data_IF_543551389652
#
_entry.id   IF_543551389652
#
_cell.length_a   1.000
_cell.length_b   1.000
_cell.length_c   1.000
_cell.angle_alpha   90.00
_cell.angle_beta   90.00
_cell.angle_gamma   90.00
#
_symmetry.space_group_name_H-M   'P 1'
#
loop_
_entity.id
_entity.type
_entity.pdbx_description
1 polymer ?
#
# COMPACT_ATOMS: atom_id res chain seq x y z
N UNK A 1 31.19 34.26 75.83
CA UNK A 1 30.19 35.15 75.47
C UNK A 1 29.72 33.44 74.85
N UNK A 2 28.22 33.41 76.00
CA UNK A 2 27.28 32.06 75.51
C UNK A 2 26.38 32.87 74.40
N UNK A 3 25.41 32.33 73.71
CA UNK A 3 24.40 31.49 73.80
C UNK A 3 23.03 31.71 74.30
N UNK A 4 22.31 30.79 73.21
CA UNK A 4 21.06 30.40 73.77
C UNK A 4 19.59 31.34 73.20
N UNK A 5 18.47 30.83 73.04
CA UNK A 5 17.69 30.17 72.44
C UNK A 5 16.41 29.90 71.52
N UNK A 6 16.10 29.09 71.03
CA UNK A 6 14.57 28.60 70.62
C UNK A 6 13.30 29.01 71.37
N UNK A 7 12.18 28.84 70.59
CA UNK A 7 10.90 28.36 70.85
C UNK A 7 10.04 28.35 69.80
N UNK A 8 9.59 27.16 69.22
CA UNK A 8 8.06 26.95 68.49
C UNK A 8 6.57 27.03 68.89
N UNK A 9 5.84 27.22 68.47
CA UNK A 9 4.27 26.56 68.07
C UNK A 9 3.80 26.12 67.20
N UNK A 10 3.40 24.95 67.52
CA UNK A 10 1.99 23.99 66.50
C UNK A 10 0.80 24.52 67.00
N UNK A 11 -0.17 23.92 66.11
CA UNK A 11 -1.25 23.07 65.60
C UNK A 11 -2.36 22.94 65.25
N UNK A 12 -2.87 22.74 63.97
CA UNK A 12 -4.13 21.26 63.55
C UNK A 12 -5.51 21.33 64.08
N UNK A 13 -5.85 21.44 62.85
CA UNK A 13 -7.25 21.26 62.39
C UNK A 13 -8.98 20.93 63.32
N UNK A 14 -9.96 21.15 62.25
CA UNK A 14 -10.89 20.64 62.09
C UNK A 14 -12.05 21.22 61.32
N UNK A 15 -12.11 21.00 60.20
CA UNK A 15 -13.27 19.73 59.69
C UNK A 15 -14.88 20.39 59.46
N UNK A 16 -15.81 20.33 58.47
CA UNK A 16 -16.68 20.21 58.23
C UNK A 16 -18.11 21.25 57.86
N UNK A 17 -18.58 21.04 56.36
CA UNK A 17 -19.76 21.91 56.19
C UNK A 17 -20.56 22.88 56.24
N UNK A 18 -20.94 23.73 55.41
CA UNK A 18 -22.37 24.31 54.99
C UNK A 18 -22.39 24.53 53.69
N UNK A 19 -23.31 23.69 52.57
CA UNK A 19 -23.64 23.93 51.93
C UNK A 19 -24.91 25.90 51.82
N UNK A 20 -24.75 26.69 51.11
CA UNK A 20 -25.84 27.28 50.20
C UNK A 20 -25.02 28.10 49.14
N UNK A 21 -26.04 27.83 48.43
CA UNK A 21 -26.08 28.63 47.01
C UNK A 21 -26.22 30.01 47.04
N UNK A 22 -25.50 30.52 45.97
CA UNK A 22 -26.10 31.90 45.62
C UNK A 22 -25.47 32.21 44.13
N UNK A 23 -26.37 32.51 43.43
CA UNK A 23 -26.42 33.95 42.32
C UNK A 23 -25.64 33.74 41.21
N UNK A 24 -26.28 32.75 40.39
CA UNK A 24 -25.92 33.00 38.60
C UNK A 24 -25.32 34.36 38.75
N UNK A 25 -24.21 34.88 37.19
CA UNK A 25 -23.81 35.41 36.60
C UNK A 25 -23.33 34.34 35.25
N UNK A 26 -24.62 34.54 33.91
CA UNK A 26 -23.66 34.77 32.68
C UNK A 26 -22.13 35.01 32.29
N UNK A 27 -21.99 33.56 31.95
CA UNK A 27 -21.11 33.36 30.85
C UNK A 27 -21.99 32.64 29.58
N UNK A 28 -22.80 32.73 28.57
CA UNK A 28 -22.49 32.46 27.16
C UNK A 28 -21.40 32.32 26.69
N UNK A 29 -20.45 31.30 27.11
CA UNK A 29 -19.18 31.00 26.38
C UNK A 29 -19.35 30.08 24.93
N UNK A 30 -19.14 30.98 23.91
CA UNK A 30 -19.46 29.70 22.87
C UNK A 30 -18.97 28.14 23.41
N UNK A 31 -19.41 27.56 22.74
CA UNK A 31 -19.71 26.43 22.44
C UNK A 31 -18.03 25.78 21.99
N UNK A 32 -17.19 25.90 22.25
CA UNK A 32 -15.63 25.42 21.65
C UNK A 32 -15.83 23.81 22.01
N UNK A 33 -16.77 23.16 20.73
CA UNK A 33 -16.63 21.61 20.50
C UNK A 33 -14.52 21.57 20.08
N UNK A 34 -13.86 21.26 21.13
CA UNK A 34 -12.99 20.63 20.86
C UNK A 34 -13.05 19.63 20.20
N UNK A 35 -12.94 19.43 18.57
CA UNK A 35 -12.92 18.85 17.94
C UNK A 35 -11.74 17.70 18.47
N UNK A 36 -11.68 16.88 19.12
CA UNK A 36 -10.33 16.01 19.62
C UNK A 36 -10.24 15.12 18.35
N UNK A 37 -8.92 16.07 17.62
CA UNK A 37 -8.64 14.73 16.75
C UNK A 37 -7.62 14.58 17.23
N UNK A 38 -8.09 13.27 17.98
CA UNK A 38 -7.22 12.06 18.10
C UNK A 38 -6.46 11.63 16.69
N UNK A 39 -5.48 11.19 16.57
CA UNK A 39 -5.04 10.99 15.10
C UNK A 39 -5.26 9.19 15.39
N UNK A 40 -6.49 8.93 14.69
CA UNK A 40 -6.85 7.67 14.78
C UNK A 40 -5.91 6.56 14.07
N UNK A 41 -4.87 5.86 15.21
CA UNK A 41 -4.18 5.00 14.89
C UNK A 41 -4.39 4.25 13.86
N UNK A 42 -4.19 4.73 12.70
CA UNK A 42 -4.31 3.29 11.51
C UNK A 42 -3.04 2.19 12.25
N UNK A 43 -3.69 0.66 12.39
CA UNK A 43 -2.85 -0.16 12.52
C UNK A 43 -2.03 -0.33 11.96
N UNK A 44 -0.81 -0.38 12.58
CA UNK A 44 0.63 0.10 12.37
C UNK A 44 1.01 -1.14 11.55
N UNK A 45 1.14 -0.81 10.11
CA UNK A 45 1.64 -1.56 9.21
C UNK A 45 2.68 -2.71 9.04
N UNK A 46 2.28 -4.20 9.08
CA UNK A 46 3.74 -5.07 9.92
C UNK A 46 4.53 -5.33 8.42
N UNK A 47 5.77 -4.94 9.03
CA UNK A 47 6.78 -5.20 8.17
C UNK A 47 6.79 -6.52 7.55
N UNK A 48 7.67 -6.94 6.04
CA UNK A 48 7.61 -7.88 5.33
C UNK A 48 8.97 -8.45 5.46
N UNK A 49 9.28 -9.45 5.84
CA UNK A 49 10.78 -10.40 6.48
C UNK A 49 10.32 -11.86 5.61
N UNK A 50 10.93 -12.10 4.54
CA UNK A 50 10.88 -12.94 3.67
C UNK A 50 11.62 -14.09 4.39
N UNK A 51 11.64 -15.52 4.45
CA UNK A 51 12.78 -16.65 4.42
C UNK A 51 12.51 -17.20 3.17
N UNK A 52 13.40 -17.33 2.39
CA UNK A 52 13.32 -17.65 1.28
C UNK A 52 14.58 -19.12 1.35
N UNK A 53 14.03 -20.04 0.72
CA UNK A 53 14.54 -21.62 0.72
C UNK A 53 15.42 -21.07 -0.77
N UNK A 54 16.02 -21.19 -1.19
CA UNK A 54 16.96 -21.77 -2.02
C UNK A 54 18.21 -22.64 -1.83
N UNK A 55 17.52 -23.98 -0.94
CA UNK A 55 18.30 -25.15 -0.94
C UNK A 55 18.27 -25.77 -2.55
N UNK A 56 19.09 -27.22 -2.50
CA UNK A 56 19.84 -27.62 -3.87
C UNK A 56 18.13 -28.12 -4.26
N UNK A 57 16.95 -28.65 -3.87
CA UNK A 57 15.78 -28.92 -4.32
C UNK A 57 15.04 -27.79 -5.37
N UNK A 58 15.29 -26.81 -4.89
CA UNK A 58 14.71 -25.27 -5.38
C UNK A 58 14.63 -25.26 -7.11
N UNK A 59 16.34 -26.09 -7.75
CA UNK A 59 16.30 -26.29 -8.75
C UNK A 59 15.41 -27.25 -9.63
N UNK A 60 14.40 -28.33 -8.91
CA UNK A 60 13.64 -29.05 -9.20
C UNK A 60 12.49 -28.17 -9.88
N UNK A 61 11.71 -29.38 -10.79
CA UNK A 61 10.66 -28.28 -11.72
C UNK A 61 9.46 -28.15 -10.82
N UNK A 62 8.41 -27.79 -10.17
CA UNK A 62 7.39 -27.79 -10.43
C UNK A 62 6.02 -26.96 -11.84
N UNK A 63 5.35 -28.14 -12.27
CA UNK A 63 5.38 -27.72 -13.54
C UNK A 63 6.52 -27.82 -14.90
N UNK A 64 5.95 -26.31 -15.40
CA UNK A 64 7.12 -26.18 -16.34
C UNK A 64 8.34 -25.38 -15.94
N UNK A 65 8.53 -24.90 -14.76
CA UNK A 65 9.32 -23.78 -14.00
C UNK A 65 9.88 -24.37 -12.98
N UNK A 66 11.30 -23.88 -12.72
CA UNK A 66 11.85 -24.71 -11.66
C UNK A 66 11.38 -23.53 -10.56
N UNK A 67 11.16 -24.20 -9.19
CA UNK A 67 10.43 -23.53 -8.40
C UNK A 67 10.96 -22.70 -7.89
N UNK A 68 12.65 -22.22 -7.62
CA UNK A 68 13.51 -21.36 -7.27
C UNK A 68 12.84 -19.95 -8.26
N UNK A 69 12.52 -20.20 -10.27
CA UNK A 69 11.67 -19.08 -10.31
C UNK A 69 11.04 -18.54 -10.48
N UNK A 70 9.47 -19.67 -9.92
CA UNK A 70 8.32 -19.50 -9.37
C UNK A 70 8.42 -18.42 -7.96
N UNK A 71 9.53 -18.90 -7.05
CA UNK A 71 9.38 -18.33 -5.85
C UNK A 71 10.21 -17.14 -6.26
N UNK A 72 10.98 -16.71 -6.95
CA UNK A 72 11.37 -15.09 -7.59
C UNK A 72 10.27 -14.41 -8.44
N UNK A 73 9.53 -14.76 -9.18
CA UNK A 73 8.36 -14.02 -9.62
C UNK A 73 7.21 -14.33 -8.92
N UNK A 74 7.09 -15.08 -7.89
CA UNK A 74 5.42 -14.39 -7.09
C UNK A 74 6.36 -13.73 -5.55
N UNK A 75 7.44 -13.81 -5.10
CA UNK A 75 8.15 -12.98 -4.38
C UNK A 75 8.11 -11.36 -4.96
N UNK A 76 8.54 -11.30 -6.05
CA UNK A 76 8.58 -10.08 -6.86
C UNK A 76 7.26 -9.01 -6.75
N UNK A 77 6.25 -10.51 -7.15
CA UNK A 77 4.81 -9.96 -7.66
C UNK A 77 4.21 -9.38 -6.45
N UNK A 78 4.53 -9.79 -5.38
CA UNK A 78 3.72 -9.39 -3.95
C UNK A 78 4.74 -7.90 -3.68
N UNK A 79 5.82 -7.88 -3.62
CA UNK A 79 6.46 -7.09 -3.04
C UNK A 79 6.19 -5.34 -4.01
N UNK A 80 6.29 -6.15 -5.61
CA UNK A 80 5.78 -4.92 -6.17
C UNK A 80 4.01 -4.23 -5.87
N UNK A 81 3.74 -5.18 -5.24
CA UNK A 81 2.06 -4.55 -4.93
C UNK A 81 1.87 -3.95 -3.47
N UNK A 82 2.68 -3.64 -2.84
CA UNK A 82 2.66 -3.79 -1.06
C UNK A 82 2.93 -2.12 -1.34
N UNK A 83 2.52 -0.94 -0.07
CA UNK A 83 2.58 0.29 -0.39
C UNK A 83 4.21 0.42 -0.27
N UNK A 84 4.52 1.91 -0.78
CA UNK A 84 5.78 1.76 -0.67
C UNK A 84 6.52 2.16 0.81
N UNK A 85 5.39 2.53 1.96
CA UNK A 85 5.91 2.90 3.63
C UNK A 85 6.20 1.68 3.77
N UNK A 86 5.51 0.17 2.96
CA UNK A 86 6.12 -1.18 3.72
C UNK A 86 7.25 -1.25 3.98
N UNK A 87 8.15 -1.42 5.30
CA UNK A 87 9.38 -2.22 5.30
C UNK A 87 9.30 -3.95 4.76
N UNK A 88 10.07 -3.39 4.00
CA UNK A 88 10.60 -5.33 2.89
C UNK A 88 12.42 -5.76 3.25
N UNK A 89 12.25 -7.22 3.98
CA UNK A 89 13.53 -7.87 3.67
C UNK A 89 13.58 -9.09 3.18
N UNK A 90 14.53 -10.05 3.52
CA UNK A 90 15.03 -10.66 3.45
C UNK A 90 15.71 -11.91 4.12
N UNK A 91 15.48 -13.06 4.61
CA UNK A 91 16.69 -14.13 4.76
C UNK A 91 16.38 -14.95 3.51
N UNK A 92 17.57 -15.53 3.45
CA UNK A 92 17.63 -17.01 2.63
C UNK A 92 19.05 -17.85 3.45
N UNK A 93 18.04 -19.17 3.08
CA UNK A 93 19.30 -19.99 3.30
C UNK A 93 19.34 -21.10 1.95
N UNK A 94 20.34 -21.73 2.34
CA UNK A 94 20.94 -22.23 0.52
C UNK A 94 21.99 -20.85 0.14
N UNK A 95 21.78 -20.77 -1.26
CA UNK A 95 21.96 -19.81 -2.18
C UNK A 95 23.74 -20.05 -2.41
N UNK A 96 23.95 -20.74 -3.13
CA UNK A 96 25.72 -21.30 -3.62
C UNK A 96 26.24 -21.81 -1.88
N UNK A 97 25.75 -22.03 -1.03
CA UNK A 97 26.55 -22.57 -0.03
C UNK A 97 25.73 -24.00 0.43
N UNK A 98 26.84 -24.81 0.59
CA UNK A 98 26.09 -26.53 0.81
C UNK A 98 26.36 -26.35 2.12
N UNK A 99 25.16 -27.38 2.69
CA UNK A 99 25.24 -27.78 4.80
C UNK A 99 24.32 -26.96 4.92
N UNK A 100 24.20 -27.10 5.73
CA UNK A 100 23.33 -26.26 7.06
C UNK A 100 23.67 -25.25 7.55
N UNK A 101 24.96 -24.43 7.41
CA UNK A 101 25.23 -23.41 7.86
C UNK A 101 25.21 -22.32 6.62
N UNK A 102 23.85 -22.27 6.05
CA UNK A 102 23.55 -21.10 5.08
C UNK A 102 22.65 -20.11 4.58
N UNK A 103 22.01 -19.68 6.50
CA UNK A 103 20.87 -19.33 6.41
C UNK A 103 21.50 -17.53 6.94
N UNK A 104 21.02 -16.52 6.36
CA UNK A 104 21.94 -15.30 6.44
C UNK A 104 20.49 -14.15 6.00
N UNK A 105 20.66 -12.96 6.42
CA UNK A 105 20.20 -11.92 5.92
C UNK A 105 20.72 -11.38 5.18
N UNK A 106 20.08 -11.22 3.74
CA UNK A 106 20.39 -10.69 2.56
C UNK A 106 19.87 -9.35 2.06
N UNK A 107 19.42 -8.87 3.03
CA UNK A 107 18.72 -7.65 3.01
C UNK A 107 17.25 -7.06 4.14
N UNK A 108 18.34 -6.43 4.90
CA UNK A 108 17.46 -6.09 5.85
C UNK A 108 15.93 -5.15 5.23
N UNK A 109 15.07 -5.25 6.35
CA UNK A 109 13.79 -4.70 6.33
C UNK A 109 14.51 -3.33 6.52
N UNK A 110 13.79 -2.61 5.08
CA UNK A 110 13.72 -0.91 4.81
C UNK A 110 12.56 -0.82 3.97
N UNK A 111 12.11 0.99 4.11
CA UNK A 111 11.06 1.13 3.38
C UNK A 111 11.95 2.03 2.46
N UNK A 112 11.20 1.53 1.30
CA UNK A 112 11.53 2.41 -0.25
C UNK A 112 12.66 1.50 -1.08
N UNK A 113 12.81 0.44 -0.41
CA UNK A 113 14.51 -0.13 -0.89
C UNK A 113 13.76 -1.50 -1.88
N UNK A 114 12.49 -1.29 -3.02
CA UNK A 114 12.36 -2.00 -3.16
C UNK A 114 13.47 -2.99 -4.67
N UNK A 115 13.82 -1.85 -5.36
CA UNK A 115 15.15 -2.11 -6.42
C UNK A 115 16.13 -2.96 -5.52
N UNK A 116 16.97 -2.41 -4.78
CA UNK A 116 17.92 -3.40 -4.08
C UNK A 116 17.20 -5.33 -3.52
N UNK A 117 16.52 -4.80 -2.83
CA UNK A 117 15.42 -6.16 -2.27
C UNK A 117 15.33 -6.82 -3.59
N UNK A 118 14.97 -6.74 -5.36
CA UNK A 118 14.92 -7.12 -6.15
C UNK A 118 15.85 -7.74 -6.36
N UNK A 119 17.27 -7.04 -6.94
CA UNK A 119 18.64 -7.25 -7.18
C UNK A 119 19.57 -8.59 -6.50
N UNK A 120 18.97 -8.32 -5.01
CA UNK A 120 19.06 -9.74 -4.22
C UNK A 120 18.43 -10.82 -4.89
N UNK A 121 17.31 -10.66 -4.35
CA UNK A 121 16.28 -11.59 -4.95
C UNK A 121 16.84 -12.39 -5.93
N UNK A 122 16.87 -11.96 -7.49
CA UNK A 122 17.03 -12.41 -8.71
C UNK A 122 18.67 -13.03 -8.71
N UNK A 123 19.47 -12.30 -7.59
CA UNK A 123 20.52 -13.43 -7.25
C UNK A 123 20.68 -14.59 -6.63
N UNK A 124 19.67 -14.88 -5.91
CA UNK A 124 19.74 -16.67 -5.34
C UNK A 124 19.81 -17.70 -6.35
N UNK A 125 20.80 -18.70 -5.88
CA UNK A 125 21.00 -20.03 -6.46
C UNK A 125 20.91 -20.78 -5.95
N UNK A 126 20.19 -21.72 -6.10
CA UNK A 126 19.83 -22.97 -5.29
C UNK A 126 21.14 -23.98 -4.76
N UNK A 127 21.37 -23.98 -3.80
CA UNK A 127 22.41 -25.20 -3.23
C UNK A 127 22.28 -25.35 -1.61
N UNK A 128 22.57 -26.52 -1.51
CA UNK A 128 22.91 -26.44 0.30
C UNK A 128 21.64 -27.60 1.02
N UNK A 129 21.52 -27.29 2.04
CA UNK A 129 20.02 -28.40 2.75
C UNK A 129 19.28 -27.02 3.10
N UNK A 130 18.31 -27.49 4.01
CA UNK A 130 17.31 -26.45 4.35
C UNK A 130 17.02 -26.38 6.20
N UNK A 131 18.01 -25.22 6.66
CA UNK A 131 18.02 -25.37 7.93
C UNK A 131 17.05 -24.26 7.99
N UNK A 132 15.51 -24.81 8.53
CA UNK A 132 14.65 -23.99 8.72
C UNK A 132 14.31 -23.05 10.49
N UNK A 133 14.95 -24.21 11.35
CA UNK A 133 14.91 -23.64 12.66
C UNK A 133 15.71 -22.51 12.48
N UNK A 134 17.08 -22.66 12.36
CA UNK A 134 18.26 -21.79 12.12
C UNK A 134 17.85 -20.60 11.61
N UNK A 135 17.10 -20.66 10.26
CA UNK A 135 16.49 -19.39 9.52
C UNK A 135 15.60 -18.93 10.69
N UNK A 136 14.51 -19.55 11.31
CA UNK A 136 13.37 -19.10 12.12
C UNK A 136 13.86 -18.30 13.08
N UNK A 137 15.22 -19.28 13.89
CA UNK A 137 15.85 -18.13 15.10
C UNK A 137 16.81 -16.96 14.37
N UNK A 138 17.55 -16.74 13.27
CA UNK A 138 17.59 -15.52 13.03
C UNK A 138 16.94 -14.63 12.34
N UNK A 139 15.73 -14.71 11.95
CA UNK A 139 14.81 -13.92 11.86
C UNK A 139 14.42 -13.43 13.10
N UNK A 140 14.05 -14.10 13.99
CA UNK A 140 13.86 -13.66 15.30
C UNK A 140 14.76 -12.96 16.17
N UNK A 141 15.99 -13.77 16.11
CA UNK A 141 17.04 -12.17 16.75
C UNK A 141 17.02 -11.11 15.94
N UNK A 142 16.75 -11.03 14.53
CA UNK A 142 16.60 -9.69 14.04
C UNK A 142 15.55 -8.88 14.09
N UNK A 143 13.96 -9.61 14.74
CA UNK A 143 13.19 -8.78 14.99
C UNK A 143 12.59 -8.74 16.41
N UNK A 144 13.22 -9.43 17.37
CA UNK A 144 13.13 -9.26 18.78
C UNK A 144 13.10 -7.82 19.27
N UNK A 145 13.82 -6.68 19.32
CA UNK A 145 14.04 -5.44 19.16
C UNK A 145 13.05 -4.55 18.35
N UNK A 146 12.36 -5.30 17.76
CA UNK A 146 11.19 -4.11 17.00
C UNK A 146 9.95 -3.94 17.59
N UNK A 147 9.72 -3.04 17.70
CA UNK A 147 8.54 -2.62 17.98
C UNK A 147 7.27 -2.43 17.25
N UNK A 148 7.34 -2.94 15.78
CA UNK A 148 6.26 -2.97 14.79
C UNK A 148 6.11 -4.52 14.41
N UNK A 149 4.96 -4.95 14.38
CA UNK A 149 4.34 -6.31 13.95
C UNK A 149 5.04 -6.58 12.50
N UNK A 150 5.88 -7.53 12.64
CA UNK A 150 6.70 -8.27 11.28
C UNK A 150 5.55 -9.42 11.13
N UNK A 151 5.17 -9.88 9.73
CA UNK A 151 5.15 -10.68 9.06
C UNK A 151 6.14 -11.72 8.57
N UNK A 152 6.25 -12.93 9.05
CA UNK A 152 7.47 -13.68 8.87
C UNK A 152 7.23 -14.58 7.19
N UNK A 153 7.19 -14.12 6.53
CA UNK A 153 6.71 -14.84 5.06
C UNK A 153 7.77 -16.31 4.61
N UNK A 154 7.67 -17.32 4.92
CA UNK A 154 9.02 -18.54 4.20
C UNK A 154 8.08 -19.21 2.88
N UNK A 155 9.04 -19.41 2.32
CA UNK A 155 8.90 -19.64 1.02
C UNK A 155 9.70 -21.14 0.93
N UNK A 156 9.07 -22.21 0.80
CA UNK A 156 10.01 -23.48 0.52
C UNK A 156 9.50 -24.81 -0.06
N UNK A 157 9.91 -25.86 -0.31
CA UNK A 157 10.03 -26.81 -1.13
C UNK A 157 9.76 -28.28 -0.66
N UNK A 158 10.75 -28.18 1.10
CA UNK A 158 11.03 -28.42 1.88
C UNK A 158 10.71 -28.34 3.37
N UNK A 159 11.26 -29.78 3.90
CA UNK A 159 10.76 -29.86 5.60
C UNK A 159 12.47 -29.45 5.94
N UNK A 160 12.47 -29.37 7.26
CA UNK A 160 14.22 -29.05 7.96
C UNK A 160 14.54 -30.87 7.85
N UNK A 161 15.73 -30.47 7.28
CA UNK A 161 17.03 -31.26 7.25
C UNK A 161 18.59 -31.46 7.44
N UNK A 162 18.16 -30.36 8.82
CA UNK A 162 19.54 -29.84 9.50
C UNK A 162 19.29 -30.10 11.02
N UNK A 163 18.66 -31.03 11.01
CA UNK A 163 18.35 -31.53 12.37
C UNK A 163 17.70 -30.34 13.96
N UNK A 164 17.57 -29.75 13.42
CA UNK A 164 16.78 -28.46 13.77
C UNK A 164 15.44 -28.68 14.16
N UNK A 165 14.94 -28.09 15.11
CA UNK A 165 12.71 -28.28 15.76
C UNK A 165 12.73 -26.72 15.14
N UNK A 166 12.12 -26.50 14.29
CA UNK A 166 11.25 -25.16 13.60
C UNK A 166 9.96 -25.28 14.72
N UNK A 167 9.64 -25.99 15.30
CA UNK A 167 8.54 -25.43 16.21
C UNK A 167 8.89 -24.73 17.01
N UNK A 168 9.85 -25.51 17.81
CA UNK A 168 10.63 -25.16 19.18
C UNK A 168 11.19 -23.57 18.99
N UNK A 169 11.71 -23.55 18.00
CA UNK A 169 11.81 -21.53 17.26
C UNK A 169 11.10 -20.83 17.83
N UNK A 170 9.91 -21.78 17.03
CA UNK A 170 8.35 -20.08 17.13
C UNK A 170 8.45 -20.02 18.29
N UNK A 171 8.25 -21.01 19.27
CA UNK A 171 7.37 -21.40 20.79
C UNK A 171 8.36 -19.93 21.41
N UNK A 172 9.59 -20.21 21.11
CA UNK A 172 10.75 -19.52 21.70
C UNK A 172 10.58 -17.88 21.29
N UNK A 173 9.89 -17.65 20.54
CA UNK A 173 9.83 -15.89 19.99
C UNK A 173 8.85 -15.72 20.61
N UNK A 174 7.89 -16.60 20.58
CA UNK A 174 6.28 -16.37 21.16
C UNK A 174 6.57 -15.96 22.77
N UNK A 175 7.29 -16.41 23.37
CA UNK A 175 7.57 -16.57 24.86
C UNK A 175 8.66 -15.61 25.24
N UNK A 176 9.51 -14.96 24.37
CA UNK A 176 9.76 -13.83 24.10
C UNK A 176 9.38 -12.45 24.05
N UNK A 177 8.05 -12.87 23.57
CA UNK A 177 6.67 -11.49 23.44
C UNK A 177 7.01 -11.22 21.88
N UNK A 178 7.80 -11.60 20.47
CA UNK A 178 8.36 -11.07 19.67
C UNK A 178 6.35 -10.52 19.02
N UNK A 179 6.18 -10.01 18.51
CA UNK A 179 5.12 -9.36 17.52
C UNK A 179 5.26 -9.54 15.92
N UNK A 180 5.13 -11.31 16.05
CA UNK A 180 4.67 -11.81 14.55
C UNK A 180 3.96 -12.49 14.03
N UNK A 181 3.96 -12.70 12.81
CA UNK A 181 2.72 -13.41 12.27
C UNK A 181 4.09 -14.23 11.61
N UNK A 182 3.62 -16.16 10.98
CA UNK A 182 4.37 -16.91 10.12
C UNK A 182 3.43 -17.19 8.65
N UNK A 183 3.79 -17.01 7.57
CA UNK A 183 2.77 -17.42 6.94
C UNK A 183 3.71 -18.29 6.18
N UNK A 184 3.28 -19.52 5.36
CA UNK A 184 4.21 -20.51 4.84
C UNK A 184 3.72 -20.84 3.28
N UNK A 185 4.47 -20.88 2.55
CA UNK A 185 4.22 -21.56 1.28
C UNK A 185 4.98 -22.68 0.47
N UNK A 186 4.33 -23.73 0.96
CA UNK A 186 4.83 -25.04 0.33
C UNK A 186 4.98 -25.13 -0.98
N UNK A 187 5.85 -25.44 -1.30
CA UNK A 187 5.88 -26.01 -2.94
C UNK A 187 6.08 -27.22 -3.60
N UNK A 188 5.31 -27.48 -3.80
CA UNK A 188 4.81 -29.28 -4.27
C UNK A 188 5.44 -30.42 -3.14
N UNK A 189 4.86 -29.74 -1.61
CA UNK A 189 5.20 -30.68 -0.61
C UNK A 189 4.26 -32.03 -0.66
N UNK A 190 5.20 -32.93 0.07
CA UNK A 190 3.98 -34.23 -0.01
C UNK A 190 3.05 -33.99 1.36
N UNK A 191 1.80 -34.92 1.08
CA UNK A 191 0.61 -34.98 2.21
C UNK A 191 1.61 -35.05 3.81
N UNK A 192 2.66 -35.51 4.15
CA UNK A 192 3.04 -35.52 5.48
C UNK A 192 3.87 -33.88 5.83
N UNK A 193 4.31 -33.79 4.26
CA UNK A 193 5.19 -32.09 4.58
C UNK A 193 4.19 -31.28 4.80
N UNK A 194 2.99 -31.15 3.91
CA UNK A 194 2.17 -30.34 4.40
C UNK A 194 1.98 -30.22 5.79
N UNK A 195 1.47 -31.21 6.31
CA UNK A 195 1.06 -31.11 7.64
C UNK A 195 1.86 -30.63 8.40
N UNK A 196 2.94 -31.23 8.20
CA UNK A 196 3.80 -29.99 8.98
C UNK A 196 4.07 -28.70 8.74
N UNK A 197 3.97 -28.19 7.74
CA UNK A 197 4.02 -26.92 7.66
C UNK A 197 3.08 -25.89 8.16
N UNK A 198 1.72 -27.07 7.90
CA UNK A 198 0.19 -26.41 8.80
C UNK A 198 0.62 -26.28 10.05
N UNK A 199 0.99 -27.09 10.58
CA UNK A 199 1.89 -27.20 12.06
C UNK A 199 2.20 -25.54 12.68
N UNK A 200 3.17 -25.73 11.93
CA UNK A 200 4.19 -24.58 11.53
C UNK A 200 3.13 -23.06 11.45
N UNK A 201 2.88 -23.43 10.39
CA UNK A 201 2.03 -21.77 10.61
C UNK A 201 1.17 -21.64 11.52
N UNK A 202 0.09 -22.34 11.93
CA UNK A 202 -0.58 -22.35 13.01
C UNK A 202 0.47 -21.64 14.62
N UNK A 203 0.99 -22.73 14.47
CA UNK A 203 2.30 -22.31 15.51
C UNK A 203 2.57 -20.68 15.57
N UNK A 204 3.01 -20.21 14.37
CA UNK A 204 3.54 -18.72 14.28
C UNK A 204 2.36 -18.20 14.11
N UNK A 205 0.92 -18.55 14.24
CA UNK A 205 -0.17 -17.37 14.49
C UNK A 205 -0.50 -17.01 12.90
N UNK A 206 0.00 -17.70 12.10
CA UNK A 206 0.00 -17.26 10.41
C UNK A 206 -0.94 -18.37 9.61
N UNK A 207 -0.80 -18.34 8.33
CA UNK A 207 -1.50 -18.90 7.00
C UNK A 207 -0.45 -20.08 6.35
N UNK A 208 -1.33 -21.13 6.46
CA UNK A 208 -0.21 -22.21 5.30
C UNK A 208 -0.72 -21.94 3.88
N UNK A 209 -0.44 -21.92 2.97
CA UNK A 209 -0.65 -21.93 1.51
C UNK A 209 -0.30 -23.37 0.78
N UNK A 210 -0.88 -24.13 0.07
CA UNK A 210 -0.15 -24.93 -0.94
C UNK A 210 -0.09 -24.92 -2.32
N UNK A 211 0.99 -25.19 -2.84
CA UNK A 211 1.71 -24.45 -3.71
C UNK A 211 1.72 -25.72 -5.31
N UNK A 212 1.21 -26.06 -5.78
CA UNK A 212 1.49 -27.16 -6.77
C UNK A 212 1.79 -27.22 -8.10
N UNK A 213 1.25 -25.66 -8.49
CA UNK A 213 1.18 -24.81 -9.61
C UNK A 213 1.07 -23.25 -10.05
N UNK A 214 1.79 -22.86 -10.96
CA UNK A 214 1.83 -21.12 -10.86
C UNK A 214 1.15 -20.60 -10.79
N UNK A 215 -0.37 -20.88 -11.23
CA UNK A 215 -1.93 -20.60 -10.56
C UNK A 215 -2.06 -20.30 -8.95
N UNK A 216 -1.45 -21.20 -8.41
CA UNK A 216 -1.85 -21.99 -7.00
C UNK A 216 -1.14 -20.48 -6.18
N UNK A 217 0.13 -19.96 -6.88
CA UNK A 217 1.36 -19.25 -6.44
C UNK A 217 0.51 -17.92 -6.30
N UNK A 218 -0.07 -17.46 -7.19
CA UNK A 218 -0.31 -16.47 -8.03
C UNK A 218 -1.44 -16.09 -7.06
N UNK A 219 -2.33 -16.97 -6.66
CA UNK A 219 -3.80 -16.77 -5.82
C UNK A 219 -3.18 -17.19 -4.48
N UNK A 220 -2.23 -17.35 -3.61
CA UNK A 220 -1.83 -17.64 -2.45
C UNK A 220 -1.41 -16.01 -2.03
N UNK A 221 -0.47 -15.54 -2.63
CA UNK A 221 0.30 -14.43 -3.02
C UNK A 221 -1.05 -12.88 -2.83
N UNK A 222 -2.49 -12.95 -3.97
CA UNK A 222 -3.41 -12.45 -3.80
C UNK A 222 -4.17 -12.31 -2.15
N UNK A 223 -4.03 -13.69 -2.26
CA UNK A 223 -4.63 -13.71 -0.68
C UNK A 223 -4.30 -13.34 0.70
N UNK A 224 -2.56 -13.46 0.25
CA UNK A 224 -2.13 -12.51 1.26
C UNK A 224 -1.89 -11.14 1.85
N UNK A 225 -1.97 -10.57 -0.10
CA UNK A 225 -2.66 -9.01 0.36
C UNK A 225 -3.31 -8.53 0.24
N UNK A 226 -4.96 -9.69 0.15
CA UNK A 226 -5.77 -9.06 0.74
C UNK A 226 -6.11 -8.98 2.10
N UNK A 227 -5.46 -10.01 2.95
CA UNK A 227 -5.25 -9.60 4.51
C UNK A 227 -4.19 -8.36 5.01
N UNK A 228 -3.43 -7.81 3.89
CA UNK A 228 -2.91 -6.60 4.83
C UNK A 228 -4.05 -5.31 5.22
N UNK A 229 -3.65 -4.80 6.46
CA UNK A 229 -4.89 -3.82 7.13
C UNK A 229 -5.04 -3.28 5.46
N UNK A 230 -5.67 -2.73 4.66
CA UNK A 230 -6.09 -1.88 3.76
C UNK A 230 -5.42 -0.91 4.13
N UNK A 231 -4.18 -0.33 3.50
CA UNK A 231 -3.89 1.05 3.85
C UNK A 231 -5.34 2.11 3.98
N UNK A 232 -5.50 2.36 5.01
CA UNK A 232 -5.72 3.93 4.81
C UNK A 232 -5.59 4.42 3.83
N UNK A 233 -5.42 4.73 2.69
CA UNK A 233 -5.26 5.30 1.74
C UNK A 233 -5.85 7.01 2.76
N UNK A 234 -5.08 7.46 3.26
CA UNK A 234 -5.54 8.88 3.61
C UNK A 234 -7.11 9.33 2.36
N UNK A 235 -7.74 8.92 3.48
CA UNK A 235 -9.15 9.91 2.74
C UNK A 235 -8.79 11.08 3.08
N UNK A 236 -8.80 11.76 2.15
CA UNK A 236 -8.12 13.04 2.30
C UNK A 236 -9.63 13.29 3.04
N UNK A 237 -9.69 14.05 4.14
CA UNK A 237 -10.29 14.47 3.91
C UNK A 237 -10.07 15.79 3.28
N UNK A 238 -11.25 16.31 2.60
CA UNK A 238 -10.85 17.24 1.42
C UNK A 238 -9.98 18.45 1.61
N UNK A 239 -8.76 18.43 1.97
CA UNK A 239 -8.05 19.09 1.24
C UNK A 239 -8.40 19.62 0.11
N UNK A 240 -8.67 20.90 -0.05
CA UNK A 240 -8.95 21.89 -0.85
C UNK A 240 -7.94 21.48 -2.48
N UNK A 241 -8.27 20.73 -3.48
CA UNK A 241 -7.65 19.75 -4.10
C UNK A 241 -7.14 21.60 -5.63
N UNK A 242 -6.99 22.24 -5.21
CA UNK A 242 -7.04 22.98 -6.29
C UNK A 242 -6.63 21.96 -7.66
N UNK A 243 -7.90 22.18 -8.80
CA UNK A 243 -7.88 21.14 -9.95
C UNK A 243 -6.48 21.47 -10.89
N UNK A 244 -6.13 20.66 -11.16
CA UNK A 244 -4.39 20.43 -11.70
C UNK A 244 -4.94 20.90 -12.81
N UNK A 245 -6.52 20.93 -13.94
CA UNK A 245 -6.91 21.17 -14.42
C UNK A 245 -8.24 21.83 -14.92
N UNK A 246 -8.09 22.77 -15.60
CA UNK A 246 -10.22 23.37 -15.62
C UNK A 246 -10.20 23.94 -17.15
N UNK A 247 -11.41 23.73 -17.18
CA UNK A 247 -11.78 24.47 -18.43
C UNK A 247 -12.13 25.86 -18.27
N UNK A 248 -11.27 27.03 -18.79
CA UNK A 248 -11.67 28.16 -18.37
C UNK A 248 -12.61 29.42 -19.09
N UNK A 249 -13.28 28.44 -20.15
CA UNK A 249 -14.11 29.35 -21.16
C UNK A 249 -14.31 28.21 -22.00
N UNK A 250 -15.49 28.30 -22.33
CA UNK A 250 -16.07 26.90 -24.15
C UNK A 250 -17.14 28.91 -24.63
N UNK A 251 -16.61 28.78 -25.66
CA UNK A 251 -16.96 29.63 -26.69
C UNK A 251 -17.78 29.03 -27.43
N UNK A 252 -19.35 29.17 -27.78
CA UNK A 252 -20.04 28.57 -28.93
C UNK A 252 -20.40 29.78 -29.96
N UNK A 253 -19.84 28.93 -31.70
CA UNK A 253 -20.02 30.35 -32.57
C UNK A 253 -20.93 29.13 -33.42
N UNK A 254 -22.14 29.38 -33.81
CA UNK A 254 -22.75 29.01 -34.54
C UNK A 254 -22.62 30.04 -36.17
N UNK A 255 -22.10 28.10 -36.97
CA UNK A 255 -22.07 28.51 -38.05
C UNK A 255 -22.97 28.17 -39.41
N UNK A 256 -23.53 27.26 -39.01
CA UNK A 256 -24.61 26.67 -40.03
C UNK A 256 -26.13 26.23 -39.30
N UNK A 257 -27.13 25.65 -39.93
CA UNK A 257 -28.31 24.94 -38.52
C UNK A 257 -28.13 23.49 -38.10
N UNK A 258 -26.80 22.73 -38.80
CA UNK A 258 -26.79 21.78 -38.49
C UNK A 258 -25.34 21.11 -37.43
N UNK A 259 -24.32 22.30 -37.53
CA UNK A 259 -23.24 21.77 -36.74
C UNK A 259 -23.00 23.59 -36.00
N UNK A 260 -22.46 23.09 -34.34
CA UNK A 260 -21.77 24.18 -33.44
C UNK A 260 -20.51 23.92 -34.02
N UNK A 261 -19.76 24.74 -33.33
CA UNK A 261 -18.22 25.50 -33.55
C UNK A 261 -17.76 25.54 -31.88
N UNK A 262 -16.93 25.53 -31.40
CA UNK A 262 -16.82 25.20 -30.00
C UNK A 262 -15.58 25.60 -29.62
N UNK A 263 -14.50 26.76 -28.77
CA UNK A 263 -13.72 27.17 -28.90
C UNK A 263 -13.55 27.20 -27.28
N UNK A 264 -12.69 25.36 -26.58
CA UNK A 264 -12.55 25.54 -25.43
C UNK A 264 -11.10 25.79 -24.84
N UNK A 265 -11.02 26.92 -23.74
CA UNK A 265 -9.92 26.96 -23.67
C UNK A 265 -9.78 26.34 -21.98
N UNK A 266 -8.66 26.18 -21.52
CA UNK A 266 -7.83 25.23 -20.49
C UNK A 266 -6.99 26.10 -19.92
N UNK A 267 -6.46 25.66 -18.51
CA UNK A 267 -5.49 26.08 -18.07
C UNK A 267 -5.00 24.70 -17.19
N UNK A 268 -3.45 24.25 -16.89
CA UNK A 268 -3.22 23.16 -15.95
C UNK A 268 -2.16 23.94 -15.32
N UNK A 269 -2.17 23.08 -14.11
CA UNK A 269 -0.84 23.33 -13.37
C UNK A 269 -0.54 21.53 -12.64
N UNK A 270 0.50 21.13 -13.49
CA UNK A 270 1.22 20.02 -12.87
C UNK A 270 2.96 19.83 -12.71
N UNK A 271 3.10 21.02 -11.05
CA UNK A 271 3.69 20.94 -10.88
C UNK A 271 5.32 19.62 -10.52
N UNK A 272 4.75 18.37 -10.68
CA UNK A 272 5.39 17.01 -10.56
C UNK A 272 5.88 16.64 -12.16
N UNK A 273 5.68 17.58 -13.37
CA UNK A 273 6.04 16.79 -14.45
C UNK A 273 6.21 17.92 -15.71
N UNK A 274 6.89 17.95 -16.26
CA UNK A 274 7.67 18.84 -17.69
C UNK A 274 6.90 18.20 -18.90
N UNK A 275 6.79 17.32 -18.85
CA UNK A 275 5.73 16.80 -20.14
C UNK A 275 4.35 16.04 -19.90
N UNK A 276 3.14 17.06 -20.28
CA UNK A 276 1.86 17.08 -19.96
C UNK A 276 1.37 16.64 -21.29
N UNK A 277 0.35 15.92 -21.16
CA UNK A 277 -0.62 16.15 -22.86
C UNK A 277 -2.24 16.48 -22.34
N UNK A 278 -3.08 17.37 -22.56
CA UNK A 278 -4.48 17.57 -22.37
C UNK A 278 -5.38 16.10 -23.40
N UNK A 279 -6.09 16.05 -22.75
CA UNK A 279 -7.25 15.48 -23.81
C UNK A 279 -8.57 15.93 -23.54
N UNK A 280 -9.40 15.92 -24.96
CA UNK A 280 -10.35 16.39 -24.77
C UNK A 280 -11.46 15.34 -25.61
N UNK A 281 -12.35 14.71 -24.16
CA UNK A 281 -13.09 14.25 -24.57
C UNK A 281 -14.73 14.81 -25.00
N UNK A 282 -15.48 14.32 -25.78
CA UNK A 282 -16.67 14.58 -26.42
C UNK A 282 -17.43 13.38 -26.07
N UNK A 283 -18.62 13.49 -25.62
CA UNK A 283 -19.33 12.58 -25.00
C UNK A 283 -20.55 12.71 -25.75
N UNK A 284 -21.40 11.56 -25.94
CA UNK A 284 -23.16 11.52 -25.77
C UNK A 284 -23.68 11.70 -24.04
N UNK A 285 -24.90 12.80 -24.01
CA UNK A 285 -25.39 13.33 -22.74
C UNK A 285 -26.10 10.96 -22.48
N UNK A 286 -25.70 11.00 -21.29
CA UNK A 286 -26.81 9.86 -20.83
C UNK A 286 -27.64 10.24 -19.78
N UNK A 287 -28.70 9.52 -19.38
CA UNK A 287 -30.08 9.59 -18.16
C UNK A 287 -29.64 8.83 -17.32
N UNK A 288 -28.84 7.86 -17.58
CA UNK A 288 -28.71 6.53 -17.05
C UNK A 288 -27.30 6.48 -16.08
N UNK A 289 -27.38 6.53 -14.96
CA UNK A 289 -26.03 6.34 -14.47
C UNK A 289 -25.55 4.63 -14.18
N UNK A 290 -24.68 4.48 -15.08
CA UNK A 290 -24.22 2.82 -15.46
C UNK A 290 -23.43 2.83 -13.81
N UNK A 291 -23.19 1.42 -13.33
CA UNK A 291 -22.69 1.28 -12.02
C UNK A 291 -21.23 1.36 -12.17
N UNK A 292 -20.15 2.12 -11.83
CA UNK A 292 -19.00 2.76 -12.03
C UNK A 292 -18.13 1.71 -11.62
N UNK A 293 -17.55 0.84 -12.53
CA UNK A 293 -16.07 0.21 -11.75
C UNK A 293 -15.06 1.31 -11.74
N UNK A 294 -14.61 1.93 -10.78
CA UNK A 294 -13.85 2.90 -10.61
C UNK A 294 -12.44 2.65 -10.24
N UNK A 295 -11.77 2.06 -11.26
CA UNK A 295 -10.38 1.77 -11.39
C UNK A 295 -9.06 2.26 -11.42
N UNK A 296 -10.08 4.01 -11.61
CA UNK A 296 -8.82 5.56 -12.05
C UNK A 296 -9.99 6.07 -11.65
N UNK A 297 -9.72 6.92 -10.47
CA UNK A 297 -11.21 8.22 -10.86
C UNK A 297 -10.53 9.42 -11.25
N UNK A 298 -9.34 9.37 -12.05
CA UNK A 298 -8.46 10.40 -12.57
C UNK A 298 -8.69 10.38 -13.93
N UNK A 299 -9.76 9.77 -14.89
CA UNK A 299 -9.83 9.08 -16.23
C UNK A 299 -11.66 9.87 -15.91
N UNK A 300 -11.76 10.14 -17.21
CA UNK A 300 -13.19 10.44 -18.13
C UNK A 300 -14.13 9.24 -17.51
N UNK A 301 -14.88 9.92 -17.03
CA UNK A 301 -15.97 9.01 -16.33
C UNK A 301 -16.89 8.38 -17.58
N UNK A 302 -17.31 7.26 -17.39
CA UNK A 302 -17.88 6.24 -19.08
C UNK A 302 -17.68 6.62 -19.92
N UNK A 303 -16.12 5.71 -20.14
CA UNK A 303 -15.27 5.94 -21.41
C UNK A 303 -15.81 5.49 -22.74
N UNK A 304 -17.16 4.62 -22.58
CA UNK A 304 -17.72 4.03 -23.49
C UNK A 304 -18.86 5.01 -24.32
N UNK A 305 -19.12 6.09 -23.83
CA UNK A 305 -19.83 7.53 -24.09
C UNK A 305 -18.80 8.34 -24.92
N UNK A 306 -17.90 8.58 -25.09
CA UNK A 306 -16.94 9.35 -25.71
C UNK A 306 -16.71 8.77 -26.86
N UNK A 307 -17.69 10.05 -27.85
CA UNK A 307 -17.84 9.80 -29.37
C UNK A 307 -16.36 10.80 -30.34
N UNK A 308 -15.74 11.51 -29.17
CA UNK A 308 -14.63 11.79 -30.52
C UNK A 308 -13.66 12.44 -28.86
N UNK A 309 -12.40 12.58 -29.28
CA UNK A 309 -10.79 12.62 -28.71
C UNK A 309 -9.83 13.69 -29.39
N UNK A 310 -9.62 14.54 -28.78
CA UNK A 310 -8.50 15.38 -29.29
C UNK A 310 -7.42 15.62 -28.05
N UNK A 311 -6.30 15.84 -28.53
CA UNK A 311 -5.11 15.89 -28.06
C UNK A 311 -4.02 16.93 -27.86
N UNK A 312 -3.68 17.75 -27.18
CA UNK A 312 -2.49 18.68 -27.06
C UNK A 312 -1.60 18.19 -25.78
N UNK A 313 -0.03 18.24 -26.39
CA UNK A 313 0.86 18.08 -26.12
C UNK A 313 2.39 19.68 -25.38
N UNK A 314 2.41 19.50 -24.17
CA UNK A 314 3.25 20.85 -23.63
C UNK A 314 4.36 19.84 -23.10
N UNK A 315 5.44 20.80 -23.04
CA UNK A 315 6.72 20.49 -22.17
C UNK A 315 7.30 21.42 -21.21
N UNK A 316 5.72 21.70 -20.26
CA UNK A 316 5.99 23.02 -19.80
C UNK A 316 5.13 22.14 -17.69
N UNK A 317 5.16 22.63 -16.77
CA UNK A 317 4.80 22.44 -15.69
C UNK A 317 3.07 22.78 -15.29
N UNK A 318 3.01 23.88 -16.29
CA UNK A 318 2.18 24.78 -16.09
C UNK A 318 1.55 25.87 -17.49
N UNK A 319 0.70 25.65 -17.87
CA UNK A 319 0.25 26.16 -18.76
C UNK A 319 -1.28 26.42 -19.57
N UNK A 320 -1.58 27.40 -20.84
CA UNK A 320 -3.15 27.57 -21.30
C UNK A 320 -2.85 26.83 -22.26
N UNK A 321 -4.24 26.50 -22.81
CA UNK A 321 -4.54 25.53 -24.55
C UNK A 321 -5.85 25.84 -25.08
N UNK A 322 -5.92 25.69 -25.93
CA UNK A 322 -7.72 26.04 -26.97
C UNK A 322 -7.44 24.97 -27.59
N UNK A 323 -8.54 23.69 -27.59
CA UNK A 323 -9.50 23.02 -28.75
C UNK A 323 -10.57 23.99 -29.38
N UNK A 324 -10.03 23.47 -30.65
CA UNK A 324 -11.17 24.07 -31.66
C UNK A 324 -12.20 22.66 -31.90
N UNK A 325 -13.55 22.37 -31.77
CA UNK A 325 -14.22 21.56 -32.03
C UNK A 325 -15.39 21.63 -33.05
N UNK A 326 -15.90 20.94 -33.67
CA UNK A 326 -17.08 21.51 -34.23
C UNK A 326 -17.85 19.82 -33.99
N UNK A 327 -19.13 19.99 -33.32
CA UNK A 327 -20.07 19.02 -32.98
C UNK A 327 -21.62 19.31 -33.67
N UNK A 328 -22.65 18.00 -34.12
CA UNK A 328 -23.92 18.17 -34.52
C UNK A 328 -24.44 19.41 -33.63
N UNK A 329 -25.33 19.99 -34.00
CA UNK A 329 -26.13 21.00 -33.33
C UNK A 329 -27.18 20.08 -32.39
N UNK A 330 -27.69 19.11 -33.13
CA UNK A 330 -28.86 18.59 -32.12
C UNK A 330 -28.57 17.27 -31.55
N UNK A 331 -27.72 17.52 -31.41
CA UNK A 331 -26.95 16.20 -30.26
C UNK A 331 -26.70 16.51 -28.75
N UNK A 332 -26.92 15.87 -27.66
CA UNK A 332 -26.91 16.11 -25.87
C UNK A 332 -25.30 16.15 -25.85
N UNK A 333 -24.71 16.91 -25.89
CA UNK A 333 -23.09 16.74 -25.74
C UNK A 333 -22.79 16.97 -24.37
N UNK A 334 -21.57 16.47 -24.07
CA UNK A 334 -20.84 16.84 -22.11
C UNK A 334 -19.65 17.17 -22.87
N UNK A 335 -18.53 17.72 -22.94
CA UNK A 335 -16.96 17.95 -23.10
C UNK A 335 -16.51 17.35 -21.48
N UNK A 336 -15.27 16.66 -21.25
CA UNK A 336 -14.51 17.02 -20.21
C UNK A 336 -12.93 16.52 -20.45
N UNK A 337 -12.19 17.50 -20.18
CA UNK A 337 -10.54 17.35 -20.18
C UNK A 337 -9.81 17.04 -19.44
N UNK A 338 -8.68 15.53 -19.82
CA UNK A 338 -8.08 15.03 -18.63
C UNK A 338 -6.63 15.69 -19.10
N UNK A 339 -6.05 15.45 -17.87
CA UNK A 339 -4.62 15.89 -18.03
C UNK A 339 -3.52 15.05 -17.45
N UNK A 340 -2.76 14.93 -18.15
CA UNK A 340 -1.52 13.21 -18.71
C UNK A 340 -0.28 13.93 -18.18
N UNK A 341 0.39 12.94 -17.57
CA UNK A 341 1.86 13.15 -17.57
C UNK A 341 2.23 11.99 -18.45
N UNK A 342 3.29 12.16 -19.07
CA UNK A 342 3.99 11.32 -20.20
C UNK A 342 5.58 11.27 -20.16
N UNK A 343 6.22 11.91 -18.91
CA UNK A 343 8.00 11.78 -18.99
C UNK A 343 8.22 10.31 -18.17
N UNK A 344 7.05 9.36 -18.00
CA UNK A 344 7.96 8.15 -17.70
C UNK A 344 6.45 6.71 -18.39
N UNK A 345 5.93 6.15 -17.70
CA UNK A 345 5.10 5.28 -18.59
C UNK A 345 3.56 6.35 -18.33
N UNK A 346 2.70 6.85 -19.35
CA UNK A 346 1.59 7.77 -19.09
C UNK A 346 0.53 7.38 -18.77
N UNK A 347 -0.29 8.40 -17.40
CA UNK A 347 -0.98 8.36 -16.44
C UNK A 347 -1.52 9.50 -16.47
N UNK A 348 -3.23 9.44 -16.50
CA UNK A 348 -3.88 10.57 -15.94
C UNK A 348 -3.24 10.74 -14.30
N UNK A 349 -3.86 12.40 -14.46
CA UNK A 349 -3.25 13.14 -13.38
C UNK A 349 -4.67 13.47 -12.64
N UNK A 350 -5.12 14.63 -13.06
CA UNK A 350 -6.79 14.87 -13.28
C UNK A 350 -7.58 15.35 -14.25
N UNK A 351 -8.72 15.75 -13.80
CA UNK A 351 -9.90 15.68 -14.74
C UNK A 351 -11.01 16.70 -14.80
N UNK A 352 -11.55 17.77 -15.57
CA UNK A 352 -11.96 19.22 -15.77
C UNK A 352 -13.37 18.55 -14.62
N UNK A 353 -13.91 17.69 -15.02
CA UNK A 353 -15.13 17.30 -14.44
C UNK A 353 -16.03 17.06 -16.05
N UNK A 354 -17.23 16.83 -16.26
CA UNK A 354 -17.75 17.11 -17.54
C UNK A 354 -18.48 18.86 -18.10
N UNK A 355 -18.47 19.00 -18.67
CA UNK A 355 -19.18 20.74 -19.10
C UNK A 355 -20.46 20.30 -19.92
N UNK A 356 -21.70 20.79 -19.89
CA UNK A 356 -22.31 20.20 -21.01
C UNK A 356 -22.29 21.37 -21.82
N UNK A 357 -22.38 21.19 -23.51
CA UNK A 357 -22.44 22.03 -24.58
C UNK A 357 -23.68 22.43 -24.94
N UNK A 358 -24.86 21.78 -24.28
CA UNK A 358 -26.28 22.69 -25.15
C UNK A 358 -27.00 22.84 -24.10
N UNK A 359 -26.01 24.01 -22.93
CA UNK A 359 -26.49 25.11 -22.19
C UNK A 359 -26.10 26.14 -22.71
#
# INVERSE_FOLDING_TARGET
MFSFRMFRYRSVFHAEKLKYILLISLYLGPNFIISDTSPELGQPESAKLFILDASGSMNEYLGIYQKVHLAKKYVRHYVDKLPEETEVGFIAYGNRLPGCQSSRLYKPLEKGNRPGFQNKLFGLTPSGATPLAESIRIAGDYIIRRKSPTDLILVTDGIESCYGNPEKELQTLQQKGVNFKMHIFGLGLKPEEKRIMQSLAKTGNGKYYNVEEDSDFFLAMEDLLKQEPLPKKPELEPEKRTPKIRISSIEKNQTDSEENFYKVKFVFDNSNSDNQCVILNLKRRSSTSSKIQNWNPQRAAEPERVLRTEQICFQTRKGEGEFQISAPAHLPLNLELELWDTKGIPSSVDKSGERNLTE
#
